data_IF_964925995196
#
_entry.id   IF_964925995196
#
_cell.length_a   1.000
_cell.length_b   1.000
_cell.length_c   1.000
_cell.angle_alpha   90.00
_cell.angle_beta   90.00
_cell.angle_gamma   90.00
#
_symmetry.space_group_name_H-M   'P 1'
#
loop_
_entity.id
_entity.type
_entity.pdbx_description
1 polymer ?
#
# COMPACT_ATOMS: atom_id res chain seq x y z
N UNK A 1 36.17 9.90 -40.54
CA UNK A 1 36.21 8.96 -39.48
C UNK A 1 35.41 9.46 -38.08
N UNK A 2 34.10 8.54 -37.87
CA UNK A 2 33.71 9.28 -36.87
C UNK A 2 33.92 8.25 -35.31
N UNK A 3 34.10 9.14 -34.29
CA UNK A 3 33.97 9.12 -32.76
C UNK A 3 32.98 8.10 -32.17
N UNK A 4 33.48 6.78 -31.44
CA UNK A 4 32.45 5.94 -30.69
C UNK A 4 32.75 6.00 -29.71
N UNK A 5 33.43 6.65 -28.26
CA UNK A 5 32.98 7.06 -27.13
C UNK A 5 31.92 6.94 -26.70
N UNK A 6 31.50 5.49 -26.28
CA UNK A 6 29.92 5.17 -25.02
C UNK A 6 30.32 4.91 -23.90
N UNK A 7 30.31 6.25 -23.23
CA UNK A 7 30.46 6.97 -21.90
C UNK A 7 29.57 6.70 -20.96
N UNK A 8 29.21 5.92 -19.93
CA UNK A 8 28.92 6.52 -18.70
C UNK A 8 26.98 6.97 -18.93
N UNK A 9 26.54 5.63 -18.25
CA UNK A 9 25.45 5.51 -17.22
C UNK A 9 25.45 6.89 -16.75
N UNK A 10 23.80 7.82 -17.62
CA UNK A 10 23.69 8.99 -16.85
C UNK A 10 21.86 8.87 -16.74
N UNK A 11 21.76 8.61 -15.30
CA UNK A 11 20.47 9.01 -14.66
C UNK A 11 19.83 10.27 -14.86
N UNK A 12 19.28 10.86 -15.87
CA UNK A 12 19.13 11.87 -15.21
C UNK A 12 17.26 12.21 -15.42
N UNK A 13 17.38 12.19 -14.67
CA UNK A 13 15.75 13.11 -14.14
C UNK A 13 15.10 14.50 -14.98
N UNK A 14 14.30 14.31 -15.95
CA UNK A 14 12.98 15.74 -15.36
C UNK A 14 12.35 15.30 -16.87
N UNK A 15 11.07 14.73 -16.61
CA UNK A 15 9.57 15.29 -17.11
C UNK A 15 8.38 14.99 -16.36
N UNK A 16 8.16 15.68 -15.18
CA UNK A 16 7.10 15.05 -14.48
C UNK A 16 5.85 14.68 -15.71
N UNK A 17 6.05 13.88 -15.82
CA UNK A 17 4.65 13.32 -16.24
C UNK A 17 3.91 12.47 -14.72
N UNK A 18 2.74 12.34 -14.08
CA UNK A 18 2.51 11.68 -13.57
C UNK A 18 2.44 10.52 -13.72
N UNK A 19 3.48 9.34 -13.69
CA UNK A 19 3.60 8.00 -13.10
C UNK A 19 3.19 7.66 -11.84
N UNK A 20 1.80 7.74 -11.81
CA UNK A 20 1.30 7.78 -10.62
C UNK A 20 1.87 5.82 -10.15
N UNK A 21 2.03 6.12 -8.99
CA UNK A 21 2.55 4.93 -7.64
C UNK A 21 1.23 3.95 -8.01
N UNK A 22 -0.17 4.04 -9.05
CA UNK A 22 -0.94 4.02 -8.24
C UNK A 22 -1.59 2.42 -9.59
N UNK A 23 -0.75 1.90 -10.30
CA UNK A 23 -0.94 0.61 -10.65
C UNK A 23 -0.42 -0.64 -9.31
N UNK A 24 0.12 -0.57 -8.84
CA UNK A 24 0.99 -1.18 -8.11
C UNK A 24 0.30 -1.55 -6.53
N UNK A 25 0.18 -2.44 -6.16
CA UNK A 25 -0.10 -2.79 -4.60
C UNK A 25 0.50 -3.63 -4.18
N UNK A 26 1.60 -2.97 -2.57
CA UNK A 26 2.11 -3.58 -1.82
C UNK A 26 1.49 -4.76 -1.30
N UNK A 27 1.83 -6.02 -1.18
CA UNK A 27 1.39 -7.20 -0.26
C UNK A 27 2.80 -7.42 0.73
N UNK A 28 1.79 -7.34 1.40
CA UNK A 28 3.17 -7.49 2.78
C UNK A 28 2.46 -9.33 3.37
N UNK A 29 4.10 -10.04 3.99
CA UNK A 29 4.15 -10.98 4.76
C UNK A 29 4.98 -10.70 6.14
N UNK A 30 4.36 -11.27 6.82
CA UNK A 30 4.66 -10.73 8.62
C UNK A 30 5.38 -9.28 8.69
N UNK A 31 4.57 -8.64 8.30
CA UNK A 31 4.62 -7.01 8.35
C UNK A 31 5.96 -6.32 7.58
N UNK A 32 6.16 -7.30 6.09
CA UNK A 32 7.27 -6.99 4.96
C UNK A 32 6.64 -6.92 3.82
N UNK A 33 7.09 -5.20 3.30
CA UNK A 33 6.34 -5.99 2.05
C UNK A 33 7.48 -6.95 1.10
N UNK A 34 6.52 -8.01 0.49
CA UNK A 34 6.98 -9.31 0.07
C UNK A 34 7.23 -9.56 -1.31
N UNK A 35 6.00 -8.72 -2.39
CA UNK A 35 5.93 -8.52 -3.16
C UNK A 35 4.80 -7.34 -4.22
N UNK A 36 4.76 -7.07 -5.19
CA UNK A 36 4.14 -5.72 -5.65
C UNK A 36 3.12 -6.37 -6.65
N UNK A 37 2.37 -6.01 -6.60
CA UNK A 37 0.82 -7.06 -6.87
C UNK A 37 0.83 -5.80 -8.07
N UNK A 38 0.48 -6.15 -9.55
CA UNK A 38 0.30 -4.95 -10.45
C UNK A 38 -1.54 -5.22 -10.83
N UNK A 39 -2.09 -3.94 -10.86
CA UNK A 39 -3.87 -3.70 -11.17
C UNK A 39 -3.76 -2.56 -11.91
N UNK A 40 -4.21 -2.26 -13.27
CA UNK A 40 -5.01 -1.54 -13.80
C UNK A 40 -4.90 -0.10 -13.61
N UNK A 41 -5.52 -0.25 -12.14
CA UNK A 41 -5.75 1.17 -11.37
C UNK A 41 -5.68 1.02 -9.42
N UNK A 42 -5.31 1.40 -8.90
CA UNK A 42 -5.49 1.63 -7.49
C UNK A 42 -5.95 3.06 -7.17
N UNK A 43 -6.95 3.05 -6.95
CA UNK A 43 -8.09 4.39 -6.33
C UNK A 43 -8.12 4.17 -4.99
N UNK A 44 -8.03 5.65 -4.30
CA UNK A 44 -7.91 5.43 -3.18
C UNK A 44 -9.17 6.86 -2.81
N UNK A 45 -9.28 7.44 -1.81
CA UNK A 45 -10.12 8.33 -1.28
C UNK A 45 -9.66 9.04 -0.62
N UNK A 46 -9.33 10.42 -0.94
CA UNK A 46 -8.56 10.97 0.21
C UNK A 46 -8.51 11.27 1.90
N UNK A 47 -9.64 10.16 2.26
CA UNK A 47 -10.08 10.39 3.77
C UNK A 47 -10.94 8.61 3.73
N UNK A 48 -10.11 8.44 5.14
CA UNK A 48 -10.89 7.48 5.37
C UNK A 48 -11.87 6.24 4.77
N UNK A 49 -11.75 6.29 3.21
CA UNK A 49 -12.22 6.13 2.21
C UNK A 49 -12.22 4.42 1.88
N UNK A 50 -13.02 3.19 1.19
CA UNK A 50 -12.39 2.25 0.65
C UNK A 50 -11.68 2.42 -0.03
N UNK A 51 -10.22 1.74 -0.73
CA UNK A 51 -9.42 1.79 -1.74
C UNK A 51 -10.15 0.84 -2.86
N UNK A 52 -10.04 0.71 -3.95
CA UNK A 52 -10.46 0.59 -5.28
C UNK A 52 -9.67 -0.42 -5.89
N UNK A 53 -9.26 -1.45 -5.95
CA UNK A 53 -7.94 -1.58 -7.50
C UNK A 53 -9.22 -2.43 -8.65
N UNK A 54 -8.90 -1.43 -9.75
CA UNK A 54 -9.27 -2.27 -10.98
C UNK A 54 -8.36 -3.56 -11.92
N UNK A 55 -8.29 -4.29 -12.53
CA UNK A 55 -8.63 -4.75 -12.85
C UNK A 55 -9.00 -6.45 -14.39
N UNK A 56 -8.67 -5.98 -15.26
CA UNK A 56 -9.35 -7.07 -16.31
C UNK A 56 -8.78 -8.61 -16.50
N UNK A 57 -9.54 -9.48 -17.05
CA UNK A 57 -9.26 -10.75 -16.69
C UNK A 57 -8.02 -11.01 -18.06
N UNK A 58 -8.46 -10.29 -19.07
CA UNK A 58 -7.26 -10.39 -20.18
C UNK A 58 -5.98 -9.45 -19.96
N UNK A 59 -5.86 -8.24 -18.57
CA UNK A 59 -5.13 -7.80 -18.12
C UNK A 59 -4.13 -9.35 -17.53
N UNK A 60 -4.77 -10.00 -16.47
CA UNK A 60 -4.27 -11.08 -15.84
C UNK A 60 -3.54 -11.97 -16.84
N UNK A 61 -4.07 -12.64 -17.57
CA UNK A 61 -3.60 -13.74 -18.39
C UNK A 61 -2.43 -13.04 -19.08
N UNK A 62 -2.42 -11.96 -19.91
CA UNK A 62 -1.50 -11.34 -20.39
C UNK A 62 0.04 -11.26 -19.61
N UNK A 63 -0.57 -11.19 -18.56
CA UNK A 63 0.71 -11.10 -17.29
C UNK A 63 1.05 -12.25 -17.46
N UNK A 64 0.43 -13.29 -16.91
CA UNK A 64 0.63 -15.11 -17.07
C UNK A 64 1.55 -15.56 -18.23
N UNK A 65 0.97 -14.93 -19.15
CA UNK A 65 1.65 -15.42 -20.26
C UNK A 65 3.16 -15.24 -20.79
N UNK A 66 3.07 -13.75 -20.48
CA UNK A 66 4.57 -12.85 -19.94
C UNK A 66 5.27 -13.30 -19.02
N UNK A 67 4.79 -13.81 -17.76
CA UNK A 67 5.62 -14.53 -16.72
C UNK A 67 6.42 -16.09 -17.08
N UNK A 68 5.21 -16.63 -17.92
CA UNK A 68 5.90 -17.83 -18.43
C UNK A 68 6.61 -18.07 -19.75
N UNK A 69 6.31 -17.28 -20.64
CA UNK A 69 7.28 -16.85 -21.70
C UNK A 69 8.55 -15.65 -21.77
N UNK A 70 8.83 -15.71 -20.88
CA UNK A 70 9.51 -14.37 -19.94
C UNK A 70 10.92 -14.73 -20.94
N UNK A 71 11.58 -15.54 -21.72
CA UNK A 71 12.46 -15.95 -22.24
C UNK A 71 12.95 -14.73 -23.03
N UNK A 72 13.79 -14.38 -22.96
CA UNK A 72 14.62 -12.91 -23.99
C UNK A 72 15.40 -13.70 -25.66
N UNK A 73 15.03 -13.45 -26.25
CA UNK A 73 15.76 -13.27 -27.52
C UNK A 73 16.13 -14.73 -28.34
N UNK A 74 15.71 -15.54 -27.70
CA UNK A 74 15.67 -16.80 -29.21
C UNK A 74 15.26 -17.78 -30.04
N UNK A 75 14.89 -17.99 -31.12
CA UNK A 75 14.08 -18.10 -31.72
C UNK A 75 12.96 -19.27 -31.64
N UNK A 76 11.92 -19.67 -32.39
CA UNK A 76 11.05 -20.48 -31.61
C UNK A 76 11.37 -21.86 -31.66
N UNK A 77 11.43 -22.42 -30.24
CA UNK A 77 12.20 -23.45 -29.92
C UNK A 77 10.82 -24.45 -29.27
N UNK A 78 9.92 -25.40 -30.49
CA UNK A 78 8.92 -26.10 -30.34
C UNK A 78 8.72 -26.94 -28.98
N UNK A 79 9.85 -27.36 -28.48
CA UNK A 79 9.82 -28.36 -27.17
C UNK A 79 9.60 -26.98 -25.71
N UNK A 80 10.46 -26.27 -25.83
CA UNK A 80 10.47 -24.74 -25.07
C UNK A 80 8.88 -24.37 -24.94
N UNK A 81 8.69 -23.94 -26.25
CA UNK A 81 7.34 -23.25 -25.94
C UNK A 81 6.37 -24.07 -25.44
N UNK A 82 6.04 -25.63 -26.41
CA UNK A 82 5.08 -26.83 -25.23
C UNK A 82 5.46 -26.73 -23.66
N UNK A 83 6.08 -26.58 -23.12
CA UNK A 83 6.99 -26.57 -21.82
C UNK A 83 6.14 -25.63 -21.16
N UNK A 84 6.44 -24.29 -21.35
CA UNK A 84 5.62 -23.08 -21.11
C UNK A 84 4.46 -23.45 -21.23
N UNK A 85 3.72 -23.89 -22.53
CA UNK A 85 2.02 -23.42 -22.41
C UNK A 85 1.77 -24.49 -21.59
N UNK A 86 2.50 -25.82 -21.54
CA UNK A 86 1.86 -26.74 -20.45
C UNK A 86 1.82 -25.34 -18.64
N UNK A 87 2.91 -24.58 -19.06
CA UNK A 87 3.07 -24.24 -17.32
C UNK A 87 2.09 -23.18 -17.08
N UNK A 88 1.39 -22.21 -18.68
CA UNK A 88 0.77 -21.44 -18.29
C UNK A 88 -0.80 -21.88 -18.48
N UNK A 89 -1.29 -23.20 -18.93
CA UNK A 89 -2.45 -23.85 -18.55
C UNK A 89 -2.40 -24.59 -17.37
N UNK A 90 -1.29 -24.53 -16.24
CA UNK A 90 -1.45 -25.25 -15.15
C UNK A 90 -1.50 -23.81 -14.32
N UNK A 91 -1.26 -22.53 -14.28
CA UNK A 91 -1.58 -21.20 -13.99
C UNK A 91 -2.92 -20.78 -14.31
N UNK A 92 -3.61 -21.57 -15.02
CA UNK A 92 -4.73 -20.70 -15.09
C UNK A 92 -6.23 -22.00 -14.54
N UNK A 93 -6.79 -20.99 -13.55
CA UNK A 93 -7.60 -21.13 -12.63
C UNK A 93 -9.29 -21.73 -13.83
N UNK A 94 -9.69 -23.12 -12.98
CA UNK A 94 -10.51 -23.34 -13.74
C UNK A 94 -12.13 -22.18 -13.62
N UNK A 95 -12.38 -22.14 -12.40
CA UNK A 95 -12.64 -20.68 -12.17
C UNK A 95 -12.38 -19.40 -12.38
N UNK A 96 -12.53 -18.30 -13.15
CA UNK A 96 -11.73 -17.17 -12.62
C UNK A 96 -12.21 -16.62 -11.68
N UNK A 97 -13.53 -16.93 -10.93
CA UNK A 97 -13.58 -15.95 -9.40
C UNK A 97 -13.04 -16.66 -8.54
N UNK A 98 -11.91 -17.51 -8.48
CA UNK A 98 -11.06 -18.39 -7.71
C UNK A 98 -10.14 -18.15 -8.08
N UNK A 99 -9.68 -17.04 -8.98
CA UNK A 99 -8.44 -16.86 -9.65
C UNK A 99 -7.48 -16.22 -8.24
N UNK A 100 -6.12 -16.75 -7.98
CA UNK A 100 -5.34 -16.58 -7.11
C UNK A 100 -4.98 -15.33 -7.23
N UNK A 101 -4.79 -14.76 -8.46
CA UNK A 101 -4.41 -13.29 -8.48
C UNK A 101 -5.16 -12.42 -8.03
N UNK A 102 -6.52 -12.55 -8.15
CA UNK A 102 -7.69 -11.19 -7.78
C UNK A 102 -7.78 -11.68 -6.20
N UNK A 103 -7.31 -13.23 -5.17
CA UNK A 103 -7.49 -13.00 -3.80
C UNK A 103 -6.34 -12.24 -3.74
N UNK A 104 -4.70 -12.15 -4.05
CA UNK A 104 -3.61 -11.97 -3.82
C UNK A 104 -4.24 -10.22 -3.95
N UNK A 105 -4.77 -9.67 -4.82
CA UNK A 105 -5.33 -7.98 -5.12
C UNK A 105 -6.43 -8.05 -3.34
N UNK A 106 -7.17 -8.60 -2.92
CA UNK A 106 -8.31 -8.65 -2.68
C UNK A 106 -7.24 -8.45 -0.89
N UNK A 107 -6.25 -9.38 -1.15
CA UNK A 107 -5.29 -9.82 0.46
C UNK A 107 -4.65 -8.23 0.69
N UNK A 108 -3.93 -7.95 -0.56
CA UNK A 108 -2.86 -6.35 -0.18
C UNK A 108 -3.85 -5.39 -0.35
N UNK A 109 -5.44 -5.47 -0.98
CA UNK A 109 -6.28 -3.87 -0.56
C UNK A 109 -7.05 -4.32 0.98
N UNK A 110 -7.12 -5.26 1.81
CA UNK A 110 -7.17 -5.13 2.91
C UNK A 110 -6.03 -4.54 3.92
N UNK A 111 -4.78 -5.40 3.47
CA UNK A 111 -3.52 -4.85 4.05
C UNK A 111 -3.26 -3.15 4.00
N UNK A 112 -3.34 -2.76 3.10
CA UNK A 112 -3.38 -1.21 2.91
C UNK A 112 -4.70 -0.67 3.65
N UNK A 113 -5.66 -0.92 3.78
CA UNK A 113 -6.94 -0.50 4.42
C UNK A 113 -6.24 -0.51 6.06
N UNK A 114 -5.43 -1.15 6.72
CA UNK A 114 -5.23 -1.86 7.88
C UNK A 114 -4.37 -1.09 8.60
N UNK A 115 -3.33 -0.80 7.65
CA UNK A 115 -2.25 0.41 7.37
C UNK A 115 -2.59 1.54 7.58
N UNK A 116 -3.57 2.12 6.67
CA UNK A 116 -3.72 3.43 7.26
C UNK A 116 -4.13 3.50 8.48
N UNK A 117 -5.48 2.81 9.04
CA UNK A 117 -6.47 3.16 10.64
C UNK A 117 -5.30 2.94 11.35
N UNK A 118 -4.51 2.15 11.36
CA UNK A 118 -3.56 1.83 12.61
C UNK A 118 -2.61 3.12 12.33
N UNK A 119 -2.28 4.03 11.49
CA UNK A 119 -1.09 5.48 11.04
C UNK A 119 -2.02 5.92 11.77
N UNK A 120 -3.36 6.66 11.45
CA UNK A 120 -4.51 7.50 11.75
C UNK A 120 -4.44 7.80 13.43
N UNK A 121 -4.69 6.67 14.07
CA UNK A 121 -4.65 6.23 15.60
C UNK A 121 -3.30 6.77 16.51
N UNK A 122 -2.12 6.49 15.29
CA UNK A 122 -1.13 6.65 16.21
C UNK A 122 -0.48 8.15 15.55
N UNK A 123 -1.29 8.84 14.80
CA UNK A 123 -1.29 10.35 14.53
C UNK A 123 -1.88 11.32 15.60
N UNK A 124 -3.25 10.66 15.92
CA UNK A 124 -3.84 11.36 16.75
C UNK A 124 -3.70 11.29 18.19
N UNK A 125 -3.24 10.38 19.06
CA UNK A 125 -2.26 9.70 19.88
C UNK A 125 -1.19 10.80 20.37
N UNK A 126 -0.29 10.73 19.06
CA UNK A 126 0.92 11.97 19.19
C UNK A 126 0.45 13.00 19.32
N UNK A 127 -0.33 13.60 18.43
CA UNK A 127 -0.74 14.92 18.37
C UNK A 127 -1.36 14.66 20.00
N UNK A 128 -2.22 13.95 20.54
CA UNK A 128 -3.34 14.60 21.97
C UNK A 128 -1.79 14.10 22.87
N UNK A 129 -0.75 13.91 22.76
CA UNK A 129 0.46 13.54 23.89
C UNK A 129 1.16 14.73 23.65
N UNK A 130 1.12 15.48 22.16
CA UNK A 130 2.07 16.34 22.03
C UNK A 130 1.09 17.88 22.49
N UNK A 131 -0.36 17.89 22.91
CA UNK A 131 -1.31 18.98 22.94
C UNK A 131 -1.27 18.74 24.55
N UNK A 132 -1.39 17.57 25.38
CA UNK A 132 -0.88 17.55 26.64
C UNK A 132 -0.42 16.84 27.25
N UNK A 133 0.88 17.36 27.51
CA UNK A 133 2.42 16.34 27.63
C UNK A 133 2.00 15.93 29.49
N UNK A 134 2.19 14.63 29.50
CA UNK A 134 1.82 13.44 31.05
C UNK A 134 2.97 14.13 31.74
N UNK A 135 2.28 14.91 32.30
CA UNK A 135 3.69 14.88 33.43
C UNK A 135 4.62 13.69 33.87
N UNK A 136 5.69 13.94 33.72
CA UNK A 136 6.49 12.71 34.31
C UNK A 136 6.19 12.11 35.87
N UNK A 137 6.34 10.84 36.04
CA UNK A 137 5.61 10.36 37.24
C UNK A 137 6.96 10.41 37.75
N UNK A 138 7.01 11.54 38.60
CA UNK A 138 8.49 11.59 39.63
C UNK A 138 7.68 10.88 40.86
N UNK A 139 8.45 10.15 41.46
CA UNK A 139 7.98 9.30 42.32
C UNK A 139 7.46 9.73 43.48
N UNK A 140 6.21 8.74 43.82
CA UNK A 140 5.11 9.02 45.14
C UNK A 140 6.49 9.32 46.18
N UNK A 141 6.81 10.39 46.72
CA UNK A 141 6.50 10.77 48.58
C UNK A 141 5.06 11.48 48.45
N UNK A 142 4.33 11.29 48.89
CA UNK A 142 3.14 12.01 49.76
C UNK A 142 3.73 12.82 50.75
N UNK A 143 3.48 14.30 50.34
CA UNK A 143 2.98 15.15 50.98
C UNK A 143 2.32 16.37 50.48
N UNK A 144 1.31 17.14 51.13
CA UNK A 144 0.58 17.95 51.58
C UNK A 144 -0.31 18.02 50.03
N UNK A 145 -1.26 17.76 50.51
CA UNK A 145 -3.13 18.47 50.14
C UNK A 145 -2.90 19.83 49.73
N UNK A 146 -3.44 20.41 48.74
CA UNK A 146 -3.24 22.36 48.85
C UNK A 146 -4.77 22.32 47.91
N UNK A 147 -6.01 21.85 48.92
CA UNK A 147 -6.86 22.40 48.37
C UNK A 147 -7.31 23.76 48.05
N UNK A 148 -7.29 24.53 46.75
CA UNK A 148 -7.52 25.67 46.30
C UNK A 148 -8.86 25.59 45.65
N UNK A 149 -9.91 26.21 46.42
CA UNK A 149 -11.50 26.46 46.36
C UNK A 149 -11.12 27.66 45.07
N UNK A 150 -11.68 27.34 43.97
CA UNK A 150 -11.96 28.54 42.98
C UNK A 150 -13.84 28.33 43.05
N UNK A 151 -13.85 29.22 43.87
CA UNK A 151 -15.77 29.75 43.67
C UNK A 151 -15.65 30.30 41.87
N UNK A 152 -16.41 30.23 41.31
CA UNK A 152 -16.56 30.46 39.75
C UNK A 152 -18.23 30.45 39.43
N UNK A 153 -19.10 31.07 39.92
CA UNK A 153 -20.72 31.27 39.96
C UNK A 153 -20.58 31.92 38.55
N UNK A 154 -21.20 31.43 37.26
CA UNK A 154 -21.46 31.49 36.39
C UNK A 154 -22.98 30.89 35.86
N UNK A 155 -24.10 32.43 36.09
CA UNK A 155 -25.55 31.94 35.66
C UNK A 155 -25.79 31.28 34.75
N UNK A 156 -26.92 30.66 34.43
CA UNK A 156 -27.94 29.56 33.23
C UNK A 156 -28.82 31.33 32.77
N UNK A 157 -28.95 31.38 31.55
CA UNK A 157 -30.12 32.25 30.99
C UNK A 157 -31.10 31.28 31.00
N UNK A 158 -32.11 31.19 31.44
CA UNK A 158 -33.48 30.79 31.40
C UNK A 158 -33.91 31.09 29.90
N UNK A 159 -34.53 30.36 28.92
CA UNK A 159 -35.25 31.05 27.44
C UNK A 159 -36.98 30.90 28.06
N UNK A 160 -37.39 31.32 27.59
CA UNK A 160 -39.07 31.73 27.61
C UNK A 160 -39.87 31.14 26.47
#
# INVERSE_FOLDING_TARGET
MADGATLMLRRNNLKKGFLTSSEFLSFYFRRQSVASIWTEGVFSRKSTGPSLAYVTFDGIQSRRSKYVHNSPGKGFNEPVFRTCDKKLRSLQPANTIEDPYIMGILIALAQEQWHRQSNEQHEEEAAWNTQFPRPPVAAQTEDLMTVVSVSGSLSLPLLE
#
